data_IF_906314452804
#
_entry.id   IF_906314452804
#
_cell.length_a   1.000
_cell.length_b   1.000
_cell.length_c   1.000
_cell.angle_alpha   90.00
_cell.angle_beta   90.00
_cell.angle_gamma   90.00
#
_symmetry.space_group_name_H-M   'P 1'
#
loop_
_entity.id
_entity.type
_entity.pdbx_description
1 polymer ?
#
# COMPACT_ATOMS: atom_id res chain seq x y z
N UNK A 1 -3.23 -14.54 12.31
CA UNK A 1 -1.77 -13.84 12.35
C UNK A 1 -1.76 -13.23 11.28
N UNK A 2 -2.27 -11.58 10.90
CA UNK A 2 -1.80 -11.27 9.48
C UNK A 2 -0.61 -11.26 8.99
N UNK A 3 -0.19 -11.77 8.22
CA UNK A 3 1.29 -11.69 7.51
C UNK A 3 1.62 -10.57 6.94
N UNK A 4 3.03 -9.99 6.82
CA UNK A 4 3.41 -9.74 6.24
C UNK A 4 3.18 -9.64 4.45
N UNK A 5 3.14 -11.04 4.03
CA UNK A 5 2.54 -11.52 2.92
C UNK A 5 0.76 -11.27 2.84
N UNK A 6 0.11 -11.21 3.64
CA UNK A 6 -1.44 -10.87 3.66
C UNK A 6 -1.72 -9.34 3.60
N UNK A 7 -0.54 -8.48 3.96
CA UNK A 7 -0.58 -6.76 3.94
C UNK A 7 0.06 -6.66 2.43
N UNK A 8 0.90 -7.26 2.10
CA UNK A 8 1.13 -7.04 0.27
C UNK A 8 0.46 -7.43 -0.61
N UNK A 9 -0.45 -8.39 -0.35
CA UNK A 9 -1.63 -9.04 -1.01
C UNK A 9 -2.52 -8.29 -1.28
N UNK A 10 -2.81 -7.23 0.14
CA UNK A 10 -3.87 -5.89 0.40
C UNK A 10 -3.59 -5.27 -0.68
N UNK A 11 -2.19 -4.38 -0.28
CA UNK A 11 -1.94 -3.41 -0.73
C UNK A 11 -1.81 -3.90 -2.27
N UNK A 12 -1.28 -4.79 -2.69
CA UNK A 12 -1.46 -4.55 -4.29
C UNK A 12 -2.65 -4.89 -5.30
N UNK A 13 -3.91 -5.29 -4.32
CA UNK A 13 -5.30 -5.40 -4.81
C UNK A 13 -6.09 -4.23 -4.79
N UNK A 14 -5.10 -3.06 -3.53
CA UNK A 14 -6.09 -1.71 -3.77
C UNK A 14 -5.18 -0.65 -4.69
N UNK A 15 -4.13 -0.73 -5.14
CA UNK A 15 -3.03 -0.59 -5.85
C UNK A 15 -3.52 -0.53 -7.26
N UNK A 16 -4.09 -1.83 -7.70
CA UNK A 16 -4.23 -2.19 -9.00
C UNK A 16 -6.35 -1.91 -9.10
N UNK A 17 -6.56 -1.80 -7.80
CA UNK A 17 -8.13 -1.36 -7.77
C UNK A 17 -8.27 0.23 -8.20
N UNK A 18 -7.19 1.05 -7.54
CA UNK A 18 -6.81 2.21 -7.93
C UNK A 18 -5.93 2.57 -9.74
N UNK A 19 -5.21 1.60 -9.39
CA UNK A 19 -4.64 2.05 -11.30
C UNK A 19 -6.09 1.89 -11.78
N UNK A 20 -6.87 0.99 -11.84
CA UNK A 20 -8.06 0.76 -12.70
C UNK A 20 -9.40 2.23 -12.79
N UNK A 21 -9.71 2.67 -11.54
CA UNK A 21 -10.92 3.33 -11.14
C UNK A 21 -10.06 4.60 -10.85
N UNK A 22 -8.83 4.78 -10.18
CA UNK A 22 -8.49 6.43 -10.15
C UNK A 22 -7.20 6.32 -10.99
N UNK A 23 -6.78 6.41 -12.40
CA UNK A 23 -5.49 6.47 -12.93
C UNK A 23 -4.79 7.73 -12.14
N UNK A 24 -5.35 8.91 -11.93
CA UNK A 24 -4.54 9.72 -11.47
C UNK A 24 -4.03 9.54 -10.23
N UNK A 25 -4.70 9.20 -9.13
CA UNK A 25 -3.73 8.91 -7.92
C UNK A 25 -2.90 7.63 -7.93
N UNK A 26 -2.81 6.42 -9.37
CA UNK A 26 -1.99 5.91 -9.28
C UNK A 26 -0.69 6.14 -10.11
N UNK A 27 -0.63 7.58 -10.67
CA UNK A 27 0.85 8.15 -10.65
C UNK A 27 1.43 8.84 -9.48
N UNK A 28 0.62 8.48 -8.72
CA UNK A 28 1.03 9.36 -6.96
C UNK A 28 1.62 8.18 -6.28
N UNK A 29 1.22 7.38 -6.72
CA UNK A 29 1.70 6.14 -6.31
C UNK A 29 2.80 5.46 -6.67
N UNK A 30 2.69 5.21 -8.43
CA UNK A 30 4.16 5.24 -8.76
C UNK A 30 5.32 6.11 -8.75
N UNK A 31 5.06 6.96 -8.38
CA UNK A 31 6.13 8.18 -7.40
C UNK A 31 6.30 7.40 -6.14
N UNK A 32 5.29 7.38 -5.26
CA UNK A 32 5.89 6.84 -3.82
C UNK A 32 6.76 5.54 -4.04
N UNK A 33 7.94 5.31 -3.40
CA UNK A 33 8.94 4.71 -3.40
C UNK A 33 8.21 3.28 -2.66
N UNK A 34 7.86 2.27 -2.87
CA UNK A 34 7.56 0.92 -2.47
C UNK A 34 8.64 1.05 -1.43
N UNK A 35 8.55 1.21 -0.15
CA UNK A 35 9.14 1.43 0.88
C UNK A 35 10.18 -0.03 1.18
N UNK A 36 11.07 0.17 0.34
CA UNK A 36 11.56 -1.69 0.55
C UNK A 36 11.93 -2.03 1.85
N UNK A 37 11.58 -3.04 2.42
CA UNK A 37 11.40 -3.74 3.61
C UNK A 37 12.97 -4.07 3.62
N UNK A 38 13.15 -3.30 4.56
CA UNK A 38 14.77 -3.28 5.26
C UNK A 38 14.51 -4.71 5.95
N UNK A 39 15.29 -5.39 5.54
CA UNK A 39 15.48 -7.09 5.78
C UNK A 39 16.15 -7.28 7.64
N UNK A 40 16.66 -6.36 7.82
CA UNK A 40 17.11 -6.70 9.17
C UNK A 40 16.08 -6.29 10.54
N UNK A 41 14.64 -5.66 9.98
CA UNK A 41 13.17 -4.95 10.73
C UNK A 41 12.36 -5.58 10.68
N UNK A 42 11.89 -7.94 10.29
CA UNK A 42 10.78 -7.35 9.62
C UNK A 42 9.57 -7.74 10.44
N UNK A 43 9.26 -7.13 11.92
CA UNK A 43 8.67 -5.96 12.78
C UNK A 43 8.15 -4.61 12.41
N UNK A 44 8.89 -4.11 11.67
CA UNK A 44 8.91 -2.05 11.15
C UNK A 44 8.11 -2.81 9.61
N UNK A 45 8.91 -3.77 8.95
CA UNK A 45 8.01 -4.50 8.07
C UNK A 45 6.40 -4.34 8.21
N UNK A 46 5.78 -5.40 8.44
CA UNK A 46 4.31 -5.57 8.73
C UNK A 46 3.91 -4.12 9.22
N UNK A 47 4.34 -3.44 9.83
CA UNK A 47 3.88 -1.49 10.42
C UNK A 47 3.88 -0.87 9.54
N UNK A 48 4.92 -0.62 8.61
CA UNK A 48 5.23 0.43 7.45
C UNK A 48 3.91 -0.23 6.07
N UNK A 49 3.89 -1.71 6.02
CA UNK A 49 2.91 -2.25 5.09
C UNK A 49 1.61 -1.38 5.58
N UNK A 50 1.57 -1.40 7.05
CA UNK A 50 -0.36 -1.37 7.26
C UNK A 50 -0.33 0.19 7.07
N UNK A 51 0.46 0.89 7.53
CA UNK A 51 0.40 2.29 7.08
C UNK A 51 0.35 2.91 5.79
N UNK A 52 1.02 2.15 5.04
CA UNK A 52 0.87 1.94 3.67
C UNK A 52 -0.59 1.84 2.92
N UNK A 53 -1.20 0.68 3.76
CA UNK A 53 -2.65 0.03 2.60
C UNK A 53 -3.25 1.31 3.74
N UNK A 54 -3.26 1.73 4.81
CA UNK A 54 -4.05 3.10 5.25
C UNK A 54 -4.00 4.14 4.65
N UNK A 55 -2.96 4.87 4.60
CA UNK A 55 -2.99 5.89 3.50
C UNK A 55 -3.30 5.32 1.99
N UNK A 56 -3.27 4.29 1.29
CA UNK A 56 -3.83 4.24 0.40
C UNK A 56 -5.54 4.01 0.26
N UNK A 57 -5.96 3.14 1.53
CA UNK A 57 -7.46 3.44 1.73
C UNK A 57 -7.95 4.43 1.72
N UNK A 58 -6.92 5.60 3.02
CA UNK A 58 -7.49 6.81 2.86
C UNK A 58 -7.83 7.93 1.76
N UNK A 59 -6.51 7.54 0.67
CA UNK A 59 -7.19 8.04 -0.30
C UNK A 59 -7.87 7.92 -1.28
N UNK A 60 -8.10 6.61 -1.54
CA UNK A 60 -9.45 5.98 -1.83
C UNK A 60 -10.52 6.46 -1.33
N UNK A 61 -10.92 6.59 -0.22
CA UNK A 61 -12.06 6.97 0.92
C UNK A 61 -12.44 8.85 0.78
N UNK A 62 -10.99 9.39 0.52
CA UNK A 62 -11.06 10.85 -0.04
C UNK A 62 -11.91 11.23 -1.12
N UNK A 63 -11.53 10.25 -2.36
CA UNK A 63 -12.51 10.25 -3.81
C UNK A 63 -13.61 9.18 -4.02
N UNK A 64 -14.16 8.75 -2.93
CA UNK A 64 -15.32 8.32 -2.97
C UNK A 64 -16.52 8.90 -2.16
#
# INVERSE_FOLDING_TARGET
MQTEKELNAKIMAITTQIKEKHPELSKQLDEMPITIPDESNPEINIKILKEYLDSLNNILKKYD
#
